data_IF_210467946263
#
_entry.id   IF_210467946263
#
_cell.length_a   1.000
_cell.length_b   1.000
_cell.length_c   1.000
_cell.angle_alpha   90.00
_cell.angle_beta   90.00
_cell.angle_gamma   90.00
#
_symmetry.space_group_name_H-M   'P 1'
#
loop_
_entity.id
_entity.type
_entity.pdbx_description
1 polymer ?
#
# COMPACT_ATOMS: atom_id res chain seq x y z
N UNK A 1 -11.07 -22.48 2.58
CA UNK A 1 -9.80 -21.64 1.55
C UNK A 1 -10.67 -20.29 0.53
N UNK A 2 -11.37 -20.43 0.02
CA UNK A 2 -12.09 -19.28 -1.20
C UNK A 2 -12.57 -17.89 -0.57
N UNK A 3 -13.87 -19.05 0.92
CA UNK A 3 -14.46 -17.72 1.64
C UNK A 3 -13.27 -16.85 2.33
N UNK A 4 -12.25 -17.75 2.61
CA UNK A 4 -11.15 -16.73 3.78
C UNK A 4 -10.65 -16.06 2.75
N UNK A 5 -10.11 -16.19 1.84
CA UNK A 5 -9.46 -15.39 0.57
C UNK A 5 -9.99 -14.17 0.02
N UNK A 6 -11.38 -14.33 -0.21
CA UNK A 6 -12.68 -13.64 -0.85
C UNK A 6 -12.58 -12.07 0.41
N UNK A 7 -12.85 -12.88 1.62
CA UNK A 7 -12.56 -12.31 2.53
C UNK A 7 -11.52 -11.44 3.12
N UNK A 8 -10.59 -11.75 2.76
CA UNK A 8 -8.97 -10.54 3.13
C UNK A 8 -8.94 -10.26 1.90
N UNK A 9 -9.30 -10.59 0.55
CA UNK A 9 -9.19 -9.47 -0.50
C UNK A 9 -10.11 -8.64 -0.78
N UNK A 10 -11.32 -8.68 -0.48
CA UNK A 10 -12.44 -7.56 -0.59
C UNK A 10 -13.64 -7.18 0.47
N UNK A 11 -13.73 -9.13 0.85
CA UNK A 11 -15.37 -9.09 1.99
C UNK A 11 -15.25 -7.64 3.17
N UNK A 12 -13.76 -7.32 3.69
CA UNK A 12 -13.60 -7.07 4.98
C UNK A 12 -13.77 -5.29 4.96
N UNK A 13 -13.59 -4.90 3.49
CA UNK A 13 -13.91 -3.52 3.19
C UNK A 13 -15.44 -3.64 3.73
N UNK A 14 -16.59 -4.03 3.49
CA UNK A 14 -17.39 -3.88 3.81
C UNK A 14 -18.04 -3.99 5.06
N UNK A 15 -17.18 -4.34 6.01
CA UNK A 15 -17.16 -4.43 7.54
C UNK A 15 -17.53 -3.55 8.13
N UNK A 16 -18.62 -3.03 9.25
CA UNK A 16 -17.88 -1.34 9.91
C UNK A 16 -17.16 -1.64 11.19
N UNK A 17 -16.70 -3.00 11.27
CA UNK A 17 -16.04 -3.21 12.48
C UNK A 17 -14.75 -1.81 12.10
N UNK A 18 -14.24 -0.88 13.28
CA UNK A 18 -13.10 -0.21 13.43
C UNK A 18 -11.96 -0.90 14.56
N UNK A 19 -11.08 -0.81 14.28
CA UNK A 19 -10.50 -0.92 15.16
C UNK A 19 -9.67 0.09 16.29
N UNK A 20 -9.76 0.15 17.46
CA UNK A 20 -9.52 1.34 18.18
C UNK A 20 -8.04 1.82 17.91
N UNK A 21 -8.33 3.43 17.51
CA UNK A 21 -6.59 3.80 17.47
C UNK A 21 -6.51 4.38 18.11
N UNK A 22 -6.80 4.62 19.31
CA UNK A 22 -6.47 5.32 20.34
C UNK A 22 -5.26 4.12 21.23
N UNK A 23 -5.85 2.58 21.22
CA UNK A 23 -5.42 1.35 21.53
C UNK A 23 -4.14 1.40 20.96
N UNK A 24 -4.04 1.13 19.89
CA UNK A 24 -3.21 0.38 19.03
C UNK A 24 -2.24 1.26 17.98
N UNK A 25 -2.65 2.77 17.93
CA UNK A 25 -1.61 3.83 17.19
C UNK A 25 -1.56 5.45 17.89
N UNK A 26 -1.64 5.13 19.57
CA UNK A 26 -1.84 6.72 20.09
C UNK A 26 -0.83 7.42 19.54
N UNK A 27 0.63 6.94 19.16
CA UNK A 27 1.65 8.12 18.60
C UNK A 27 1.22 8.83 17.84
N UNK A 28 0.54 8.05 16.78
CA UNK A 28 -0.06 8.72 15.44
C UNK A 28 -1.42 9.61 15.43
N UNK A 29 -2.37 9.11 16.32
CA UNK A 29 -3.15 10.33 16.84
C UNK A 29 -3.06 11.66 17.60
N UNK A 30 -1.15 11.40 18.13
CA UNK A 30 -1.04 12.36 18.93
C UNK A 30 -0.04 13.06 17.94
N UNK A 31 0.06 12.91 16.75
CA UNK A 31 1.02 13.60 15.66
C UNK A 31 -0.03 14.38 14.73
N UNK A 32 0.41 15.92 14.88
CA UNK A 32 0.05 17.12 14.06
C UNK A 32 -0.17 17.12 12.99
N UNK A 33 0.80 16.81 12.38
CA UNK A 33 0.49 16.45 10.79
C UNK A 33 0.12 15.63 10.33
N UNK A 34 0.07 13.68 11.18
CA UNK A 34 -0.86 12.73 10.70
C UNK A 34 -2.28 13.46 10.32
N UNK A 35 -2.49 13.76 11.68
CA UNK A 35 -3.83 14.40 11.90
C UNK A 35 -4.31 15.41 10.69
N UNK A 36 -3.51 16.38 10.30
CA UNK A 36 -3.30 17.59 9.43
C UNK A 36 -4.14 16.64 8.37
N UNK A 37 -3.14 15.60 7.65
CA UNK A 37 -3.93 15.30 6.30
C UNK A 37 -4.69 14.06 6.50
N UNK A 38 -4.97 13.56 7.71
CA UNK A 38 -6.35 12.66 7.26
C UNK A 38 -7.24 13.33 7.93
N UNK A 39 -7.22 14.40 8.07
CA UNK A 39 -8.60 15.61 7.75
C UNK A 39 -9.04 16.19 6.68
N UNK A 40 -7.50 16.18 5.85
CA UNK A 40 -7.59 16.67 4.57
C UNK A 40 -8.36 14.91 3.15
N UNK A 41 -8.61 14.39 3.91
CA UNK A 41 -8.48 12.86 3.07
C UNK A 41 -9.42 13.33 1.87
N UNK A 42 -10.58 13.88 1.44
CA UNK A 42 -11.41 14.38 0.97
C UNK A 42 -11.25 14.90 0.05
N UNK A 43 -9.79 15.79 0.37
CA UNK A 43 -9.31 16.85 -0.44
C UNK A 43 -8.52 16.06 -1.42
N UNK A 44 -7.26 15.27 -0.65
CA UNK A 44 -6.34 14.77 -1.41
C UNK A 44 -7.33 13.44 -2.27
N UNK A 45 -8.06 13.04 -1.97
CA UNK A 45 -9.03 12.13 -3.08
C UNK A 45 -9.52 12.67 -4.18
N UNK A 46 -10.00 14.18 -3.97
CA UNK A 46 -10.45 14.92 -5.05
C UNK A 46 -9.26 15.29 -6.35
N UNK A 47 -8.42 15.55 -5.53
CA UNK A 47 -6.85 15.90 -6.16
C UNK A 47 -6.51 14.57 -6.71
N UNK A 48 -6.41 13.64 -6.05
CA UNK A 48 -5.56 12.43 -6.92
C UNK A 48 -6.87 11.78 -8.09
N UNK A 49 -8.12 11.94 -8.07
CA UNK A 49 -9.00 11.81 -9.25
C UNK A 49 -9.47 12.35 -10.27
N UNK A 50 -9.26 13.91 -9.60
CA UNK A 50 -9.18 15.06 -10.88
C UNK A 50 -8.22 15.59 -11.59
N UNK A 51 -6.61 15.93 -10.93
CA UNK A 51 -5.20 15.90 -11.62
C UNK A 51 -5.67 14.87 -13.20
N UNK A 52 -5.81 13.61 -13.24
CA UNK A 52 -5.21 13.08 -14.28
C UNK A 52 -6.34 13.67 -15.98
N UNK A 53 -7.75 13.74 -15.24
CA UNK A 53 -8.46 13.68 -16.32
C UNK A 53 -8.31 15.60 -16.85
N UNK A 54 -7.29 16.32 -15.92
CA UNK A 54 -7.27 18.01 -16.33
C UNK A 54 -5.75 18.10 -16.92
N UNK A 55 -5.00 17.09 -16.90
CA UNK A 55 -3.77 16.71 -17.48
C UNK A 55 -3.89 16.34 -18.69
N UNK A 56 -4.95 15.28 -19.02
CA UNK A 56 -5.19 14.64 -20.38
C UNK A 56 -5.67 15.77 -21.05
N UNK A 57 -7.03 16.53 -20.56
CA UNK A 57 -7.48 17.66 -21.08
C UNK A 57 -6.70 18.77 -22.02
N UNK A 58 -5.58 19.35 -21.28
CA UNK A 58 -4.62 20.54 -21.24
C UNK A 58 -3.65 19.68 -22.61
N UNK A 59 -2.97 18.71 -22.05
CA UNK A 59 -2.08 18.67 -23.43
C UNK A 59 -3.17 18.08 -24.39
N UNK A 60 -3.68 17.52 -24.19
CA UNK A 60 -5.05 17.27 -25.99
C UNK A 60 -5.71 18.30 -26.34
N UNK A 61 -5.89 19.07 -25.79
CA UNK A 61 -6.81 20.12 -25.79
C UNK A 61 -8.36 20.11 -26.32
N UNK A 62 -8.72 17.95 -25.36
CA UNK A 62 -9.61 17.74 -26.00
C UNK A 62 -10.47 17.08 -24.76
N UNK A 63 -11.93 17.03 -25.13
CA UNK A 63 -12.60 16.55 -23.76
C UNK A 63 -12.45 14.95 -23.81
N UNK A 64 -12.42 14.23 -25.40
CA UNK A 64 -11.66 12.80 -24.88
C UNK A 64 -10.10 12.79 -24.35
N UNK A 65 -9.52 13.41 -24.46
CA UNK A 65 -8.16 13.58 -23.77
C UNK A 65 -8.29 13.37 -22.13
N UNK A 66 -9.39 14.48 -22.15
CA UNK A 66 -9.92 14.27 -20.71
C UNK A 66 -10.33 13.32 -20.26
N UNK A 67 -11.69 12.20 -20.59
CA UNK A 67 -12.39 11.19 -20.15
C UNK A 67 -11.25 10.08 -20.38
N UNK A 68 -10.53 9.56 -21.17
CA UNK A 68 -9.61 8.75 -21.12
C UNK A 68 -8.61 8.94 -20.06
N UNK A 69 -8.46 9.91 -19.62
CA UNK A 69 -6.98 10.01 -18.64
C UNK A 69 -7.95 9.89 -17.53
N UNK A 70 -9.36 10.76 -17.30
CA UNK A 70 -9.91 10.03 -16.29
C UNK A 70 -9.94 8.61 -15.88
N UNK A 71 -10.30 7.56 -16.71
CA UNK A 71 -10.76 6.44 -16.79
C UNK A 71 -9.35 5.44 -16.72
N UNK A 72 -8.16 5.82 -17.46
CA UNK A 72 -7.07 5.23 -16.84
C UNK A 72 -5.90 5.58 -16.01
N UNK A 73 -5.79 7.01 -15.75
CA UNK A 73 -5.32 7.58 -14.92
C UNK A 73 -5.91 8.01 -13.23
N UNK A 74 -6.89 7.80 -13.46
CA UNK A 74 -7.68 8.10 -12.05
C UNK A 74 -9.05 6.33 -11.61
N UNK A 75 -9.59 5.76 -12.40
CA UNK A 75 -9.94 4.72 -12.23
C UNK A 75 -9.49 3.34 -11.99
N UNK A 76 -8.95 3.15 -13.17
CA UNK A 76 -8.33 1.71 -13.45
C UNK A 76 -6.57 1.36 -12.38
N UNK A 77 -6.21 2.95 -12.58
CA UNK A 77 -4.73 3.18 -11.44
C UNK A 77 -5.49 2.84 -9.93
N UNK A 78 -6.43 3.36 -9.08
CA UNK A 78 -7.06 3.23 -8.30
C UNK A 78 -7.40 2.02 -8.07
N UNK A 79 -7.99 1.81 -9.07
CA UNK A 79 -8.42 -0.11 -8.74
C UNK A 79 -7.39 -0.91 -9.01
N UNK A 80 -6.81 -1.21 -9.57
CA UNK A 80 -4.94 -1.43 -9.72
C UNK A 80 -4.06 -1.42 -8.16
N UNK A 81 -4.22 -0.31 -7.82
CA UNK A 81 -3.49 -0.20 -6.44
C UNK A 81 -4.09 -1.07 -5.34
N UNK A 82 -5.45 -0.46 -5.36
CA UNK A 82 -6.14 -1.80 -4.28
C UNK A 82 -6.05 -3.20 -4.59
N UNK A 83 -6.35 -3.72 -5.76
CA UNK A 83 -5.95 -5.24 -6.00
C UNK A 83 -4.71 -5.32 -5.37
N UNK A 84 -3.30 -4.73 -5.66
CA UNK A 84 -2.10 -4.93 -5.39
C UNK A 84 -2.63 -4.98 -3.71
N UNK A 85 -2.36 -3.86 -3.18
CA UNK A 85 -2.74 -3.88 -1.79
C UNK A 85 -3.30 -5.03 -1.09
N UNK A 86 -5.00 -5.26 -1.59
CA UNK A 86 -5.21 -6.61 -0.77
C UNK A 86 -4.89 -8.12 -1.28
N UNK A 87 -4.19 -8.40 -2.67
CA UNK A 87 -3.14 -8.82 -2.75
C UNK A 87 -2.59 -9.12 -1.51
N UNK A 88 -1.48 -8.18 -0.60
CA UNK A 88 -1.08 -8.61 0.15
C UNK A 88 -1.41 -9.10 1.63
N UNK A 89 -2.83 -8.94 2.03
CA UNK A 89 -3.80 -9.55 3.10
C UNK A 89 -4.38 -10.88 2.07
N UNK A 90 -4.77 -10.71 1.00
CA UNK A 90 -5.21 -12.27 0.91
C UNK A 90 -3.99 -13.60 0.11
N UNK A 91 -3.28 -13.32 -0.81
CA UNK A 91 -2.33 -14.12 -1.18
C UNK A 91 -1.11 -14.47 -0.54
N UNK A 92 -0.76 -13.41 -0.04
CA UNK A 92 0.58 -13.62 1.20
C UNK A 92 0.10 -14.25 2.35
N UNK A 93 -0.98 -14.39 2.40
CA UNK A 93 -1.58 -15.40 3.83
C UNK A 93 -2.21 -16.63 3.34
N UNK A 94 -2.13 -16.72 2.02
CA UNK A 94 -2.83 -18.28 1.81
C UNK A 94 -1.87 -19.17 1.02
N UNK A 95 -0.66 -18.53 0.33
CA UNK A 95 0.73 -18.90 -0.53
C UNK A 95 1.75 -17.71 -0.59
N UNK A 96 3.33 -18.75 -0.31
CA UNK A 96 4.44 -18.40 -0.53
C UNK A 96 5.39 -18.87 0.42
N UNK A 97 6.49 -18.18 0.23
CA UNK A 97 7.70 -19.13 1.43
C UNK A 97 7.19 -18.38 2.50
N UNK A 98 7.97 -19.48 3.80
CA UNK A 98 8.58 -18.78 5.15
C UNK A 98 9.73 -19.41 5.49
N UNK A 99 10.36 -18.31 5.14
CA UNK A 99 11.54 -18.30 5.59
C UNK A 99 11.91 -17.86 7.37
N UNK A 100 11.21 -17.57 7.46
CA UNK A 100 11.36 -16.58 9.01
C UNK A 100 9.93 -17.29 9.81
N UNK A 101 10.45 -17.41 11.21
CA UNK A 101 9.33 -17.45 12.23
C UNK A 101 8.74 -16.54 12.75
N UNK A 102 7.34 -16.65 11.69
CA UNK A 102 6.01 -15.81 12.46
C UNK A 102 5.21 -16.72 13.32
N UNK A 103 4.31 -15.73 13.60
CA UNK A 103 3.03 -16.68 14.82
C UNK A 103 2.08 -16.72 14.00
N UNK A 104 1.61 -16.41 12.68
CA UNK A 104 0.72 -16.60 11.53
C UNK A 104 1.45 -17.82 10.41
N UNK A 105 0.46 -17.07 9.10
CA UNK A 105 0.46 -18.06 8.12
C UNK A 105 0.98 -17.31 6.95
N UNK A 106 1.45 -15.68 7.02
CA UNK A 106 2.03 -15.18 6.29
C UNK A 106 3.03 -15.85 5.37
N UNK A 107 3.76 -15.18 4.08
CA UNK A 107 4.35 -15.93 3.08
C UNK A 107 4.76 -14.79 1.81
N UNK A 108 5.97 -15.15 1.50
CA UNK A 108 6.79 -14.34 0.10
C UNK A 108 6.68 -14.58 -0.44
N UNK A 109 5.78 -13.59 -1.54
CA UNK A 109 5.44 -13.94 -2.50
C UNK A 109 6.38 -12.98 -3.94
N UNK A 110 7.29 -13.38 -4.36
CA UNK A 110 8.61 -12.48 -4.93
C UNK A 110 8.14 -12.42 -6.17
N UNK A 111 7.01 -12.43 -7.11
CA UNK A 111 6.86 -11.97 -8.61
C UNK A 111 5.59 -10.59 -7.91
N UNK A 112 5.45 -10.76 -6.49
CA UNK A 112 4.72 -9.65 -6.51
C UNK A 112 5.12 -8.15 -5.73
N UNK A 113 6.51 -8.46 -5.68
CA UNK A 113 7.20 -7.45 -4.78
C UNK A 113 7.55 -5.99 -5.55
N UNK A 114 7.32 -6.11 -7.11
CA UNK A 114 7.10 -5.45 -7.89
C UNK A 114 6.31 -4.33 -7.66
N UNK A 115 5.11 -4.84 -7.85
CA UNK A 115 3.60 -4.07 -7.70
C UNK A 115 3.24 -3.57 -6.59
N UNK A 116 3.87 -4.24 -5.31
CA UNK A 116 3.72 -3.75 -3.94
C UNK A 116 4.60 -3.21 -3.12
N UNK A 117 5.77 -2.51 -3.96
CA UNK A 117 6.99 -2.07 -3.60
C UNK A 117 7.83 -3.07 -2.69
N UNK A 118 7.58 -4.11 -2.37
CA UNK A 118 8.26 -5.30 -1.26
C UNK A 118 7.02 -5.25 -0.33
N UNK A 119 5.81 -4.69 -0.06
CA UNK A 119 5.31 -4.99 0.89
C UNK A 119 5.14 -7.05 0.86
N UNK A 120 5.04 -7.52 -0.02
CA UNK A 120 4.84 -8.71 -0.45
C UNK A 120 5.66 -10.30 0.55
N UNK A 121 7.37 -9.18 0.64
CA UNK A 121 8.12 -9.99 1.50
C UNK A 121 7.47 -10.48 2.96
N UNK A 122 5.89 -10.63 3.03
CA UNK A 122 4.90 -10.39 3.92
C UNK A 122 5.20 -10.99 5.18
N UNK A 123 6.34 -12.63 4.83
CA UNK A 123 6.49 -13.34 6.38
C UNK A 123 7.56 -13.08 6.88
N UNK A 124 8.80 -12.01 6.42
CA UNK A 124 9.50 -11.21 7.35
C UNK A 124 8.43 -10.08 8.23
N UNK A 125 7.82 -9.25 7.25
CA UNK A 125 7.13 -8.46 7.84
C UNK A 125 6.57 -8.90 9.27
N UNK A 126 5.79 -9.91 8.89
CA UNK A 126 4.95 -10.41 10.07
C UNK A 126 6.16 -11.44 11.73
N UNK A 127 7.85 -11.96 10.61
CA UNK A 127 8.25 -12.23 11.83
C UNK A 127 9.02 -10.87 12.46
N UNK A 128 9.32 -9.79 12.12
CA UNK A 128 9.68 -8.60 12.86
C UNK A 128 9.02 -7.42 12.35
N UNK A 129 8.24 -7.05 12.39
CA UNK A 129 7.49 -5.76 12.26
C UNK A 129 8.11 -4.47 12.22
N UNK A 130 9.35 -4.37 13.37
CA UNK A 130 10.21 -3.31 13.29
C UNK A 130 11.19 -2.87 12.24
N UNK A 131 10.89 -3.66 11.40
CA UNK A 131 11.88 -3.90 10.52
C UNK A 131 11.32 -2.63 9.32
N UNK A 132 12.59 -1.86 9.22
CA UNK A 132 12.24 -0.59 8.13
C UNK A 132 11.98 -1.32 6.43
N UNK A 133 12.36 -2.64 6.49
CA UNK A 133 12.52 -3.17 5.36
C UNK A 133 11.47 -4.95 5.26
N UNK A 134 11.02 -4.88 4.21
CA UNK A 134 10.16 -5.79 4.18
C UNK A 134 11.25 -6.95 3.40
N UNK A 135 12.10 -6.69 2.38
CA UNK A 135 12.81 -7.36 1.76
C UNK A 135 14.79 -7.69 2.42
N UNK A 136 14.46 -8.63 3.27
CA UNK A 136 16.03 -8.76 3.98
C UNK A 136 17.24 -9.75 3.07
N UNK A 137 16.72 -10.34 2.56
CA UNK A 137 17.28 -11.58 2.06
C UNK A 137 17.84 -11.18 0.47
N UNK A 138 19.43 -11.53 0.16
CA UNK A 138 20.20 -11.21 -1.00
C UNK A 138 19.16 -11.38 -2.40
N UNK A 139 19.00 -10.13 -3.16
CA UNK A 139 17.75 -10.36 -4.51
C UNK A 139 16.93 -9.94 -4.44
N UNK A 140 16.15 -9.42 -2.97
CA UNK A 140 14.57 -9.08 -3.00
C UNK A 140 14.54 -7.84 -3.35
N UNK A 141 13.62 -7.54 -4.27
CA UNK A 141 12.90 -6.18 -4.91
C UNK A 141 12.32 -5.69 -3.80
N UNK A 142 12.67 -4.86 -2.96
CA UNK A 142 12.24 -3.58 -2.47
C UNK A 142 12.31 -2.15 -3.08
N UNK A 143 11.60 -1.70 -2.61
CA UNK A 143 11.53 -0.17 -3.88
C UNK A 143 11.27 0.69 -2.23
N UNK A 144 10.34 0.31 -1.26
CA UNK A 144 10.43 1.21 -0.14
C UNK A 144 11.55 1.26 0.93
N UNK A 145 12.58 0.25 0.87
CA UNK A 145 13.81 -0.22 1.42
C UNK A 145 14.50 0.71 1.00
N UNK A 146 14.67 0.75 -0.56
CA UNK A 146 15.80 1.54 -1.36
C UNK A 146 15.07 3.20 -0.61
N UNK A 147 13.87 3.57 -1.06
CA UNK A 147 13.31 5.48 -0.60
C UNK A 147 14.30 5.32 0.63
N UNK A 148 13.74 4.76 1.67
CA UNK A 148 13.90 4.89 2.59
C UNK A 148 15.59 5.14 2.92
N UNK A 149 16.60 3.80 2.94
CA UNK A 149 18.00 4.26 2.15
C UNK A 149 18.89 5.61 1.55
N UNK A 150 17.55 5.78 0.69
CA UNK A 150 18.09 7.32 -0.02
C UNK A 150 18.15 8.34 0.88
N UNK A 151 17.03 8.67 1.45
CA UNK A 151 16.28 9.52 2.66
C UNK A 151 17.49 9.51 3.97
N UNK A 152 17.62 8.48 4.04
CA UNK A 152 19.36 7.90 5.40
C UNK A 152 20.05 8.71 4.66
N UNK A 153 20.78 8.60 3.31
CA UNK A 153 21.82 9.05 2.42
C UNK A 153 21.97 10.64 2.55
N UNK A 154 20.49 11.17 2.48
CA UNK A 154 20.60 12.33 2.23
C UNK A 154 20.66 13.34 3.94
N UNK A 155 20.14 12.43 4.86
CA UNK A 155 20.11 13.04 6.14
C UNK A 155 18.95 13.60 6.45
N UNK A 156 17.48 12.85 5.78
CA UNK A 156 16.51 13.66 6.24
C UNK A 156 15.78 12.29 7.00
N UNK A 157 16.09 10.97 7.25
CA UNK A 157 15.33 10.16 8.30
C UNK A 157 16.78 9.76 8.88
N UNK A 158 16.56 9.02 9.73
CA UNK A 158 17.57 8.72 11.02
C UNK A 158 16.67 7.77 12.27
N UNK A 159 17.63 6.93 12.85
CA UNK A 159 17.31 6.23 14.03
C UNK A 159 18.29 5.60 14.57
#
# INVERSE_FOLDING_TARGET
LMKGLWWAHLGWMFDEEQTPQHKYAPDLVKDPAIRRVSRQFALWTLVSLLTPPLVGGLVTWSWWGAFTAFFWGSLVRVALLHHVTWSINSICHAVGKRPFRSRDRSGNVWWLAVLSCGESWHNLHHADPTSARHGVERGQIDSSARIIRWMEQLGWVHD
#
